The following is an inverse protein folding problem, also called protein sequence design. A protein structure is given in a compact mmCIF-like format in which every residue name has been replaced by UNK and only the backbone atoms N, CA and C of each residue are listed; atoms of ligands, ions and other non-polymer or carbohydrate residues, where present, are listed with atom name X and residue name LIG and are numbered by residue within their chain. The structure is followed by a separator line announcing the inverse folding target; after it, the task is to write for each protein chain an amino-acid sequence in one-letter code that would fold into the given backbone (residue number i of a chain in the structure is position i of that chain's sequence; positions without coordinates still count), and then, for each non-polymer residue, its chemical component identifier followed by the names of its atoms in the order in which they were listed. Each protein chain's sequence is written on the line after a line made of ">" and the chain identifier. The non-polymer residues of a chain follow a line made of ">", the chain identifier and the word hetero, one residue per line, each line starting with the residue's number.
data_IF_668990653166
#
_entry.id   IF_668990653166
#
_cell.length_a   1.000
_cell.length_b   1.000
_cell.length_c   1.000
_cell.angle_alpha   90.00
_cell.angle_beta   90.00
_cell.angle_gamma   90.00
#
_symmetry.space_group_name_H-M   'P 1'
#
loop_
_entity.id
_entity.type
_entity.pdbx_description
1 polymer ?
#
# COMPACT_ATOMS: atom_id res chain seq x y z
N UNK A 1 56.27 36.42 -45.43
CA UNK A 1 55.34 36.22 -44.32
C UNK A 1 54.33 36.77 -44.57
N UNK A 2 53.47 36.19 -44.73
CA UNK A 2 51.95 36.70 -44.89
C UNK A 2 50.83 36.04 -43.91
N UNK A 3 50.11 36.84 -43.04
CA UNK A 3 49.24 36.38 -42.58
C UNK A 3 47.83 35.49 -42.68
N UNK A 4 47.59 34.73 -42.88
CA UNK A 4 46.12 33.62 -43.55
C UNK A 4 45.18 34.85 -42.66
N UNK A 5 44.00 35.26 -43.50
CA UNK A 5 42.68 36.07 -43.16
C UNK A 5 42.04 34.42 -42.51
N UNK A 6 41.52 34.80 -41.10
CA UNK A 6 40.55 33.65 -40.64
C UNK A 6 39.61 34.05 -41.06
N UNK A 7 38.41 33.78 -41.85
CA UNK A 7 36.91 33.64 -42.20
C UNK A 7 36.11 33.39 -41.01
N UNK A 8 35.76 34.07 -40.31
CA UNK A 8 34.26 33.62 -39.56
C UNK A 8 32.82 33.63 -40.79
N UNK A 9 32.45 32.68 -40.30
CA UNK A 9 31.16 31.65 -40.81
C UNK A 9 30.25 32.61 -40.22
N UNK A 10 29.72 33.29 -40.83
CA UNK A 10 28.29 33.48 -40.17
C UNK A 10 27.50 32.23 -39.78
N UNK A 11 27.63 32.39 -38.55
CA UNK A 11 26.15 31.16 -38.17
C UNK A 11 25.28 31.67 -37.85
N UNK A 12 24.43 31.30 -39.14
CA UNK A 12 22.75 32.06 -39.42
C UNK A 12 21.88 30.49 -38.80
N UNK A 13 21.92 31.37 -37.63
CA UNK A 13 20.76 30.73 -36.37
C UNK A 13 19.00 30.95 -36.62
N UNK A 14 18.61 29.57 -37.38
CA UNK A 14 17.28 30.02 -38.08
C UNK A 14 16.05 29.69 -36.88
N UNK A 15 15.32 31.15 -36.42
CA UNK A 15 14.57 31.19 -35.23
C UNK A 15 13.43 29.94 -35.07
N UNK A 16 13.60 29.35 -34.36
CA UNK A 16 13.00 27.82 -33.88
C UNK A 16 11.72 28.55 -33.75
N UNK A 17 10.93 27.87 -34.71
CA UNK A 17 9.25 28.70 -34.64
C UNK A 17 8.36 27.62 -33.12
N UNK A 18 8.60 28.09 -31.66
CA UNK A 18 7.66 27.75 -30.98
C UNK A 18 6.00 27.17 -31.08
N UNK A 19 5.58 26.43 -31.15
CA UNK A 19 4.69 26.04 -31.12
C UNK A 19 3.96 26.15 -29.85
N UNK A 20 2.98 27.02 -29.62
CA UNK A 20 1.96 27.34 -28.18
C UNK A 20 0.97 26.61 -28.56
N UNK A 21 0.13 25.79 -27.31
CA UNK A 21 -0.65 24.70 -27.67
C UNK A 21 -1.97 25.96 -27.05
N UNK A 22 -3.07 25.58 -28.41
CA UNK A 22 -4.29 26.37 -27.87
C UNK A 22 -4.44 25.69 -26.19
N UNK A 23 -5.67 26.38 -26.06
CA UNK A 23 -6.37 26.23 -24.87
C UNK A 23 -7.16 24.94 -24.74
N UNK A 24 -8.04 23.74 -26.02
CA UNK A 24 -7.89 22.82 -26.02
C UNK A 24 -7.08 21.60 -26.32
N UNK A 25 -6.22 22.20 -26.37
CA UNK A 25 -4.59 20.94 -26.29
C UNK A 25 -4.35 21.02 -25.06
N UNK A 26 -3.82 21.95 -24.06
CA UNK A 26 -3.80 21.84 -22.92
C UNK A 26 -4.76 21.37 -21.96
N UNK A 27 -6.45 21.54 -22.23
CA UNK A 27 -7.06 20.67 -21.35
C UNK A 27 -6.83 19.29 -21.75
N UNK A 28 -6.96 18.88 -23.21
CA UNK A 28 -6.65 17.25 -23.49
C UNK A 28 -5.51 16.68 -22.41
N UNK A 29 -4.28 17.44 -22.77
CA UNK A 29 -3.18 17.29 -22.19
C UNK A 29 -3.01 16.90 -20.70
N UNK A 30 -3.79 17.98 -19.88
CA UNK A 30 -4.39 17.48 -18.36
C UNK A 30 -4.71 16.69 -17.98
N UNK A 31 -6.09 16.43 -18.79
CA UNK A 31 -7.17 14.96 -19.04
C UNK A 31 -6.23 13.75 -18.82
N UNK A 32 -5.06 13.49 -19.78
CA UNK A 32 -4.32 12.85 -20.10
C UNK A 32 -3.11 12.21 -19.29
N UNK A 33 -3.07 13.34 -18.61
CA UNK A 33 -2.23 13.23 -17.65
C UNK A 33 -3.11 12.43 -16.44
N UNK A 34 -3.92 13.20 -16.08
CA UNK A 34 -4.92 12.62 -14.57
C UNK A 34 -5.07 11.27 -14.80
N UNK A 35 -5.65 10.91 -16.34
CA UNK A 35 -5.93 9.36 -16.39
C UNK A 35 -4.69 8.63 -15.79
N UNK A 36 -3.36 9.03 -16.21
CA UNK A 36 -2.50 8.14 -16.53
C UNK A 36 -1.87 7.99 -15.17
N UNK A 37 -2.27 8.96 -14.12
CA UNK A 37 -2.05 9.06 -12.53
C UNK A 37 -3.38 8.28 -11.96
N UNK A 38 -4.44 8.05 -12.27
CA UNK A 38 -5.54 7.33 -11.63
C UNK A 38 -5.39 6.19 -12.27
N UNK A 39 -4.97 5.68 -13.30
CA UNK A 39 -4.43 4.37 -13.59
C UNK A 39 -3.83 3.81 -12.74
N UNK A 40 -2.59 4.30 -12.54
CA UNK A 40 -1.38 4.04 -11.63
C UNK A 40 -1.48 3.88 -10.29
N UNK A 41 -2.40 4.37 -9.70
CA UNK A 41 -2.87 4.90 -8.12
C UNK A 41 -3.98 3.35 -8.36
N UNK A 42 -4.83 3.08 -8.88
CA UNK A 42 -5.58 2.02 -9.11
C UNK A 42 -4.60 0.99 -9.15
N UNK A 43 -3.61 0.46 -9.79
CA UNK A 43 -2.82 -0.45 -9.92
C UNK A 43 -1.77 -1.04 -8.97
N UNK A 44 -1.23 0.79 -8.34
CA UNK A 44 -0.68 0.35 -6.82
C UNK A 44 -1.67 -0.22 -5.59
N UNK A 45 -2.97 0.17 -5.50
CA UNK A 45 -3.79 -0.15 -4.53
C UNK A 45 -4.33 -1.39 -4.92
N UNK A 46 -4.14 -2.51 -6.23
CA UNK A 46 -4.48 -3.47 -5.94
C UNK A 46 -3.25 -4.08 -5.39
N UNK A 47 -2.11 -3.32 -6.27
CA UNK A 47 -0.63 -3.83 -5.81
C UNK A 47 -0.81 -4.38 -4.26
N UNK A 48 -0.85 -3.51 -3.52
CA UNK A 48 -1.28 -2.74 -2.38
C UNK A 48 -2.16 -4.15 -1.29
N UNK A 49 -3.30 -4.16 -1.85
CA UNK A 49 -3.98 -4.96 -1.46
C UNK A 49 -4.10 -6.88 -1.75
N UNK A 50 -3.13 -6.83 -2.65
CA UNK A 50 -2.60 -8.48 -2.93
C UNK A 50 -1.81 -8.76 -1.74
N UNK A 51 -0.68 -7.13 -1.71
CA UNK A 51 0.82 -7.87 -0.57
C UNK A 51 0.14 -7.88 0.91
N UNK A 52 -0.91 -7.11 0.99
CA UNK A 52 -1.81 -7.20 2.37
C UNK A 52 -2.09 -8.21 2.52
N UNK A 53 -3.09 -9.18 1.68
CA UNK A 53 -3.63 -10.55 1.41
C UNK A 53 -2.42 -11.58 1.72
N UNK A 54 -0.88 -11.42 1.15
CA UNK A 54 -0.17 -11.99 1.39
C UNK A 54 0.38 -12.09 3.19
N UNK A 55 0.55 -11.03 3.36
CA UNK A 55 1.35 -10.42 4.90
C UNK A 55 0.82 -10.48 5.95
N UNK A 56 -1.15 -10.00 5.51
CA UNK A 56 -2.07 -10.81 6.83
C UNK A 56 -1.87 -12.37 6.39
N UNK A 57 -1.39 -13.06 7.16
CA UNK A 57 -2.09 -14.70 7.40
C UNK A 57 -3.41 -13.95 8.31
N UNK A 58 -5.07 -14.59 7.24
CA UNK A 58 -6.21 -14.23 7.68
C UNK A 58 -6.38 -15.24 9.35
N UNK A 59 -5.30 -14.24 10.17
CA UNK A 59 -5.17 -14.77 11.78
C UNK A 59 -6.44 -14.08 11.92
N UNK A 60 -7.98 -14.79 12.10
CA UNK A 60 -8.87 -13.98 12.89
C UNK A 60 -8.55 -14.18 14.43
N UNK A 61 -7.43 -14.14 14.64
CA UNK A 61 -7.01 -14.69 16.10
C UNK A 61 -5.50 -13.59 16.61
N UNK A 62 -5.47 -12.43 16.36
CA UNK A 62 -4.38 -11.41 16.96
C UNK A 62 -5.77 -10.32 17.71
N UNK A 63 -6.94 -10.47 18.15
CA UNK A 63 -7.54 -10.32 18.82
C UNK A 63 -7.22 -10.81 20.21
N UNK A 64 -6.47 -10.60 21.03
CA UNK A 64 -6.57 -11.19 22.27
C UNK A 64 -7.75 -11.59 23.32
N UNK A 65 -8.48 -11.63 22.31
CA UNK A 65 -9.66 -11.86 23.15
C UNK A 65 -9.68 -13.13 24.14
N UNK A 66 -9.66 -12.66 25.46
CA UNK A 66 -9.32 -13.10 26.50
C UNK A 66 -11.29 -14.16 26.63
N UNK A 67 -10.89 -15.51 26.15
CA UNK A 67 -12.02 -16.01 26.23
C UNK A 67 -12.10 -16.68 27.70
N UNK A 68 -13.69 -15.98 27.92
CA UNK A 68 -13.79 -16.68 28.76
C UNK A 68 -14.39 -17.95 28.71
N UNK A 69 -14.15 -18.51 29.40
CA UNK A 69 -14.17 -19.95 29.15
C UNK A 69 -15.39 -20.61 30.48
N UNK A 70 -16.79 -20.45 30.41
CA UNK A 70 -17.76 -21.39 31.54
C UNK A 70 -17.34 -22.73 31.98
N UNK A 71 -17.65 -23.21 33.15
CA UNK A 71 -17.60 -24.34 34.10
C UNK A 71 -17.24 -25.59 33.19
N UNK A 72 -18.32 -25.65 31.84
CA UNK A 72 -18.96 -26.42 30.96
C UNK A 72 -17.78 -26.75 30.05
N UNK A 73 -17.72 -25.71 29.86
CA UNK A 73 -16.30 -25.48 28.29
C UNK A 73 -14.99 -26.17 29.24
N UNK A 74 -14.84 -25.47 30.39
CA UNK A 74 -13.69 -26.24 31.53
C UNK A 74 -13.30 -27.55 31.69
N UNK A 75 -14.51 -28.08 31.93
CA UNK A 75 -14.56 -29.63 31.91
C UNK A 75 -14.47 -30.48 30.90
N UNK A 76 -14.89 -29.98 29.42
CA UNK A 76 -14.64 -30.15 28.17
C UNK A 76 -13.06 -30.06 27.96
N UNK A 77 -12.75 -28.77 28.35
CA UNK A 77 -11.57 -28.95 27.29
C UNK A 77 -10.06 -29.35 29.07
N UNK A 78 -10.11 -29.80 29.69
CA UNK A 78 -9.40 -30.27 30.60
C UNK A 78 -9.47 -31.64 30.50
N UNK A 79 -10.67 -32.47 29.97
CA UNK A 79 -11.32 -33.36 30.45
C UNK A 79 -11.28 -33.75 31.33
N UNK A 80 -11.84 -33.18 32.61
CA UNK A 80 -12.22 -33.19 34.04
C UNK A 80 -13.25 -32.97 34.52
N UNK A 81 -13.62 -33.59 35.55
CA UNK A 81 -14.91 -33.16 36.53
C UNK A 81 -15.29 -31.52 37.01
N UNK A 82 -16.43 -31.44 37.35
CA UNK A 82 -16.72 -30.38 37.65
C UNK A 82 -16.02 -29.83 39.09
N UNK A 83 -15.86 -31.00 40.03
CA UNK A 83 -15.64 -31.29 41.52
C UNK A 83 -13.83 -30.78 41.37
N UNK A 84 -13.08 -30.92 40.13
CA UNK A 84 -11.46 -30.85 39.92
C UNK A 84 -11.74 -29.56 40.01
N UNK A 85 -12.24 -28.67 38.81
CA UNK A 85 -12.59 -26.93 39.05
C UNK A 85 -12.93 -26.47 39.77
N UNK A 86 -13.79 -26.54 40.83
CA UNK A 86 -14.59 -26.10 42.30
C UNK A 86 -12.84 -26.27 42.98
N UNK A 87 -12.24 -27.63 43.25
CA UNK A 87 -11.47 -27.68 43.99
C UNK A 87 -9.79 -26.46 43.16
N UNK A 88 -9.47 -26.45 42.17
CA UNK A 88 -8.85 -25.31 41.46
C UNK A 88 -9.26 -24.27 41.81
N UNK A 89 -10.22 -23.77 41.27
CA UNK A 89 -10.63 -22.10 42.36
C UNK A 89 -10.54 -22.18 43.73
N UNK A 90 -11.00 -23.07 44.88
CA UNK A 90 -10.96 -22.91 45.91
C UNK A 90 -9.24 -22.55 46.53
N UNK A 91 -8.66 -23.20 45.47
CA UNK A 91 -6.39 -23.20 46.08
C UNK A 91 -6.51 -22.36 45.49
N UNK A 92 -7.36 -21.26 44.83
CA UNK A 92 -6.97 -19.76 43.74
C UNK A 92 -5.73 -20.30 42.33
N UNK A 93 -5.80 -21.36 42.36
CA UNK A 93 -4.98 -21.42 40.45
C UNK A 93 -5.80 -21.23 39.77
N UNK A 94 -7.25 -21.56 39.65
CA UNK A 94 -7.96 -20.57 38.41
C UNK A 94 -8.78 -19.51 39.42
N UNK A 95 -9.13 -18.78 38.36
CA UNK A 95 -10.24 -17.26 38.77
C UNK A 95 -11.83 -18.20 38.90
#
# INVERSE_FOLDING_TARGET
>A
MHPKAFKRDKIEVKPKRIKVMNEQQILNHINDCFQKIASRLDEQQESIGELLQRVTPVEPSLQKQERIYDTQDLCLFLNTSKRTIQRHRSLGLLP
#
